data_IF_015472348265
#
_entry.id   IF_015472348265
#
_cell.length_a   1.000
_cell.length_b   1.000
_cell.length_c   1.000
_cell.angle_alpha   90.00
_cell.angle_beta   90.00
_cell.angle_gamma   90.00
#
_symmetry.space_group_name_H-M   'P 1'
#
loop_
_entity.id
_entity.type
_entity.pdbx_description
1 polymer ?
#
# COMPACT_ATOMS: atom_id res chain seq x y z
N UNK A 1 6.34 -5.21 28.81
CA UNK A 1 5.14 -6.30 28.06
C UNK A 1 5.17 -6.57 26.62
N UNK A 2 6.39 -6.77 26.09
CA UNK A 2 6.92 -7.09 24.50
C UNK A 2 5.45 -8.11 23.87
N UNK A 3 5.02 -7.65 22.94
CA UNK A 3 4.33 -8.48 22.34
C UNK A 3 5.47 -8.66 21.28
N UNK A 4 5.44 -10.00 20.68
CA UNK A 4 6.46 -10.90 20.06
C UNK A 4 5.36 -11.33 19.09
N UNK A 5 5.28 -10.95 17.68
CA UNK A 5 4.57 -11.38 17.06
C UNK A 5 5.64 -12.19 16.06
N UNK A 6 5.30 -13.69 16.93
CA UNK A 6 5.96 -15.00 16.22
C UNK A 6 5.50 -14.95 14.63
N UNK A 7 5.93 -14.68 13.84
CA UNK A 7 5.59 -15.29 12.25
C UNK A 7 6.76 -16.52 11.69
N UNK A 8 5.83 -17.82 11.45
CA UNK A 8 5.68 -18.96 10.95
C UNK A 8 4.53 -19.47 10.79
N UNK A 9 3.68 -19.58 9.72
CA UNK A 9 3.97 -20.40 8.24
C UNK A 9 3.08 -20.42 7.33
N UNK A 10 3.26 -20.39 6.01
CA UNK A 10 2.59 -20.42 4.82
C UNK A 10 2.60 -18.94 3.92
N UNK A 11 3.07 -18.74 3.09
CA UNK A 11 3.10 -17.64 2.65
C UNK A 11 3.66 -16.18 3.47
N UNK A 12 4.43 -15.84 3.84
CA UNK A 12 5.18 -14.73 3.63
C UNK A 12 5.35 -13.88 2.65
N UNK A 13 4.44 -13.21 2.47
CA UNK A 13 3.93 -12.20 1.43
C UNK A 13 5.39 -11.35 1.77
N UNK A 14 6.68 -11.01 0.69
CA UNK A 14 7.29 -10.41 0.57
C UNK A 14 7.35 -8.95 0.70
N UNK A 15 6.70 -8.10 1.72
CA UNK A 15 6.31 -7.23 2.55
C UNK A 15 7.41 -5.57 2.59
N UNK A 16 8.22 -5.28 1.89
CA UNK A 16 8.52 -4.00 1.85
C UNK A 16 8.51 -3.00 1.80
N UNK A 17 8.66 -2.61 3.35
CA UNK A 17 8.67 -1.10 3.95
C UNK A 17 9.35 -0.38 2.97
N UNK A 18 8.90 0.83 2.47
CA UNK A 18 9.71 2.12 1.84
C UNK A 18 9.67 3.49 2.47
N UNK A 19 8.29 3.31 2.79
CA UNK A 19 8.50 4.27 3.51
C UNK A 19 6.45 4.23 4.55
N UNK A 20 7.16 5.36 5.47
CA UNK A 20 6.22 5.59 6.98
C UNK A 20 6.29 6.82 7.54
N UNK A 21 4.99 7.17 7.73
CA UNK A 21 4.50 8.52 8.77
C UNK A 21 3.80 8.33 10.00
N UNK A 22 3.23 8.86 10.46
CA UNK A 22 2.54 8.79 11.51
C UNK A 22 0.73 8.10 11.54
N UNK A 23 0.31 8.57 10.20
CA UNK A 23 -0.83 7.87 9.91
C UNK A 23 -0.74 6.10 8.95
N UNK A 24 -0.09 6.14 8.33
CA UNK A 24 0.52 5.56 7.36
C UNK A 24 1.83 4.49 6.76
N UNK A 25 1.45 3.74 6.26
CA UNK A 25 3.15 2.91 5.42
C UNK A 25 2.54 2.82 3.99
N UNK A 26 3.85 2.71 3.36
CA UNK A 26 3.78 2.35 1.85
C UNK A 26 4.91 1.57 2.21
N UNK A 27 4.33 0.56 1.26
CA UNK A 27 4.83 -1.20 1.21
C UNK A 27 5.22 -1.63 -0.19
N UNK A 28 5.60 -2.40 -0.96
CA UNK A 28 6.07 -3.11 -1.83
C UNK A 28 5.67 -4.22 -1.33
N UNK A 29 5.14 -5.24 -2.58
CA UNK A 29 4.55 -6.68 -1.98
C UNK A 29 4.39 -7.10 -3.19
N UNK A 30 4.93 -8.57 -3.40
CA UNK A 30 4.28 -9.42 -4.31
C UNK A 30 2.74 -9.65 -4.32
N UNK A 31 2.34 -9.76 -5.53
CA UNK A 31 1.17 -10.16 -6.01
C UNK A 31 -0.01 -8.66 -6.18
N UNK A 32 -1.00 -8.96 -6.56
CA UNK A 32 -1.82 -7.75 -6.69
C UNK A 32 -2.48 -7.04 -7.89
N UNK A 33 -3.01 -7.53 -8.88
CA UNK A 33 -3.89 -8.01 -9.51
C UNK A 33 -4.89 -9.10 -10.02
N UNK A 34 -5.80 -8.92 -10.21
CA UNK A 34 -6.36 -10.25 -10.76
C UNK A 34 -5.51 -10.76 -12.15
N UNK A 35 -5.24 -12.12 -12.40
CA UNK A 35 -4.02 -12.07 -13.70
C UNK A 35 -2.72 -11.92 -13.90
N UNK A 36 -2.18 -11.32 -12.94
CA UNK A 36 -0.33 -11.08 -12.73
C UNK A 36 -0.15 -11.52 -11.39
N UNK A 37 -0.08 -12.75 -11.04
CA UNK A 37 0.64 -13.42 -10.15
C UNK A 37 2.08 -12.99 -9.68
N UNK A 38 3.48 -12.50 -10.62
CA UNK A 38 4.22 -12.56 -10.35
C UNK A 38 4.61 -11.14 -10.70
N UNK A 39 3.13 -9.89 -10.57
CA UNK A 39 3.80 -8.28 -10.44
C UNK A 39 3.91 -7.95 -8.54
N UNK A 40 4.52 -6.91 -8.80
CA UNK A 40 4.60 -6.18 -7.55
C UNK A 40 4.03 -5.20 -7.66
N UNK A 41 3.13 -4.55 -6.57
CA UNK A 41 2.80 -3.80 -6.13
C UNK A 41 3.09 -2.58 -5.14
N UNK A 42 2.52 -1.53 -5.31
CA UNK A 42 2.70 -0.56 -3.45
C UNK A 42 1.32 -0.86 -3.16
N UNK A 43 1.67 -0.75 -1.72
CA UNK A 43 -0.13 -0.43 -0.94
C UNK A 43 0.31 0.52 0.18
N UNK A 44 -0.57 1.27 0.22
CA UNK A 44 -1.03 1.93 1.34
C UNK A 44 -1.90 1.97 2.45
N UNK A 45 -1.15 1.47 3.51
CA UNK A 45 -2.22 0.77 4.69
C UNK A 45 -1.74 1.86 6.09
N UNK A 46 -3.14 2.31 6.33
CA UNK A 46 -3.36 2.59 7.65
C UNK A 46 -2.62 1.84 8.91
N UNK A 47 -1.88 2.84 9.62
CA UNK A 47 -0.85 2.17 10.85
C UNK A 47 -2.23 2.18 11.46
N UNK A 48 -3.29 2.86 12.27
CA UNK A 48 -4.41 2.58 12.93
C UNK A 48 -5.64 1.43 12.36
N UNK A 49 -5.95 0.86 13.48
CA UNK A 49 -6.81 -0.59 13.49
C UNK A 49 -8.35 0.47 13.08
N UNK A 50 -8.45 1.70 13.58
CA UNK A 50 -9.71 2.37 12.82
C UNK A 50 -8.91 3.80 12.85
N UNK A 51 -9.00 3.71 11.19
CA UNK A 51 -8.36 5.13 10.86
C UNK A 51 -9.18 6.41 10.97
N UNK A 52 -8.93 7.93 10.78
CA UNK A 52 -9.66 8.53 10.99
C UNK A 52 -10.09 8.96 9.67
N UNK A 53 -11.79 9.60 9.20
CA UNK A 53 -12.08 9.96 8.69
C UNK A 53 -11.36 10.83 7.49
N UNK A 54 -10.26 11.35 8.20
CA UNK A 54 -9.54 12.51 7.19
C UNK A 54 -8.37 11.19 5.94
N UNK A 55 -7.90 10.33 6.87
CA UNK A 55 -7.57 9.12 6.09
C UNK A 55 -8.14 8.53 5.47
N UNK A 56 -9.57 7.97 5.58
CA UNK A 56 -10.47 7.30 4.92
C UNK A 56 -10.74 7.98 3.10
N UNK A 57 -11.11 9.43 3.42
CA UNK A 57 -11.60 10.32 2.82
C UNK A 57 -10.27 10.38 1.65
N UNK A 58 -9.27 10.90 1.92
CA UNK A 58 -8.03 10.34 1.53
C UNK A 58 -7.49 9.70 0.54
N UNK A 59 -7.53 8.15 1.36
CA UNK A 59 -7.62 7.01 0.61
C UNK A 59 -8.73 7.20 -0.50
N UNK A 60 -9.98 7.42 -0.30
CA UNK A 60 -10.63 7.31 -1.81
C UNK A 60 -10.43 8.25 -2.79
N UNK A 61 -10.26 9.77 -2.07
CA UNK A 61 -9.95 10.59 -3.21
C UNK A 61 -8.51 10.48 -3.84
N UNK A 62 -7.86 9.71 -3.46
CA UNK A 62 -6.64 8.98 -4.23
C UNK A 62 -6.98 7.89 -5.18
N UNK A 63 -8.04 6.80 -4.74
CA UNK A 63 -8.76 6.42 -5.85
C UNK A 63 -9.46 6.82 -7.16
N UNK A 64 -10.07 7.54 -6.86
CA UNK A 64 -10.89 7.70 -7.89
C UNK A 64 -10.16 8.86 -8.50
N UNK A 65 -8.95 9.57 -8.50
CA UNK A 65 -7.69 9.88 -9.70
C UNK A 65 -7.50 9.12 -10.65
N UNK A 66 -7.38 7.56 -10.04
CA UNK A 66 -7.14 6.30 -11.06
C UNK A 66 -7.80 6.78 -12.86
N UNK A 67 -8.38 7.02 -13.12
CA UNK A 67 -9.16 7.73 -14.42
C UNK A 67 -8.15 8.78 -14.89
N UNK A 68 -7.81 9.85 -14.11
CA UNK A 68 -6.99 11.32 -14.43
C UNK A 68 -5.56 10.94 -14.69
N UNK A 69 -4.93 9.46 -14.44
CA UNK A 69 -3.85 9.46 -13.92
C UNK A 69 -3.11 8.74 -14.82
N UNK A 70 -2.46 9.59 -16.14
CA UNK A 70 -1.91 8.66 -16.85
C UNK A 70 -0.26 7.73 -16.37
N UNK A 71 -0.44 6.64 -16.74
CA UNK A 71 0.83 5.75 -16.45
C UNK A 71 2.31 5.95 -16.62
N UNK A 72 2.39 6.85 -18.01
CA UNK A 72 3.56 7.30 -18.48
C UNK A 72 4.31 8.40 -17.36
N UNK A 73 3.69 9.09 -16.02
CA UNK A 73 4.44 9.70 -15.74
C UNK A 73 3.73 9.86 -14.12
N UNK A 74 2.49 9.11 -13.72
CA UNK A 74 2.17 8.25 -12.79
C UNK A 74 2.01 7.16 -12.18
N UNK A 75 2.12 6.98 -10.94
CA UNK A 75 1.57 5.74 -10.10
C UNK A 75 0.14 5.78 -10.33
N UNK A 76 -0.30 4.61 -10.94
CA UNK A 76 -1.64 4.70 -11.27
C UNK A 76 -2.04 4.09 -9.97
N UNK A 77 -3.67 4.32 -9.16
CA UNK A 77 -4.19 3.72 -8.25
C UNK A 77 -4.77 2.55 -8.48
N UNK A 78 -5.42 1.29 -8.03
CA UNK A 78 -5.87 0.13 -8.34
C UNK A 78 -7.02 -0.67 -8.21
N UNK A 79 -6.84 -0.74 -6.96
CA UNK A 79 -8.11 -0.96 -6.19
C UNK A 79 -7.79 -0.46 -4.68
N UNK A 80 -9.22 -0.38 -3.80
CA UNK A 80 -9.16 0.01 -2.97
C UNK A 80 -9.81 -1.49 -2.24
N UNK A 81 -8.85 -2.04 -0.76
CA UNK A 81 -8.94 -3.25 -0.54
C UNK A 81 -9.31 -3.17 0.99
N UNK A 82 -9.41 -4.50 1.74
CA UNK A 82 -9.04 -4.90 3.25
C UNK A 82 -7.99 -5.39 3.12
N UNK A 83 -7.35 -4.42 4.49
CA UNK A 83 -5.62 -4.92 5.20
C UNK A 83 -6.05 -4.96 6.33
N UNK A 84 -6.13 -6.58 6.85
CA UNK A 84 -6.29 -6.88 8.48
C UNK A 84 -6.89 -5.99 9.11
N UNK A 85 -8.48 -5.73 8.52
CA UNK A 85 -9.41 -4.95 8.66
C UNK A 85 -9.63 -3.71 8.39
N UNK A 86 -8.58 -3.27 7.86
CA UNK A 86 -8.28 -1.44 7.38
C UNK A 86 -8.59 -1.11 6.08
N UNK A 87 -8.74 -0.25 5.31
CA UNK A 87 -8.99 -0.33 3.95
C UNK A 87 -7.90 0.19 3.83
N UNK A 88 -7.12 -0.13 2.93
CA UNK A 88 -5.49 0.08 1.75
C UNK A 88 -6.00 0.16 0.78
N UNK A 89 -5.32 1.37 0.18
CA UNK A 89 -5.18 1.46 -1.16
C UNK A 89 -3.70 0.55 -2.55
N UNK A 90 -4.02 0.08 -3.11
CA UNK A 90 -3.32 -0.87 -4.06
C UNK A 90 -3.00 0.24 -4.98
N UNK A 91 -1.90 0.09 -5.64
CA UNK A 91 -1.22 0.72 -6.70
C UNK A 91 0.29 0.25 -7.34
N UNK A 92 0.16 0.32 -8.81
CA UNK A 92 1.07 0.33 -9.58
C UNK A 92 2.71 0.52 -8.77
N UNK A 93 3.65 -0.56 -9.09
CA UNK A 93 4.74 -0.03 -8.73
C UNK A 93 5.84 -0.36 -10.23
N UNK A 94 6.52 0.89 -10.25
CA UNK A 94 7.36 1.21 -11.13
C UNK A 94 8.77 0.75 -10.65
N UNK A 95 8.93 0.07 -9.84
CA UNK A 95 10.03 -0.39 -9.06
C UNK A 95 10.95 1.00 -8.81
N UNK A 96 10.85 2.06 -8.39
CA UNK A 96 11.25 3.00 -8.04
C UNK A 96 11.31 2.97 -6.27
N UNK A 97 11.83 3.90 -5.77
CA UNK A 97 12.42 4.68 -4.07
C UNK A 97 11.72 5.73 -4.09
N UNK A 98 10.88 6.17 -2.90
CA UNK A 98 10.01 7.14 -2.43
C UNK A 98 11.04 8.23 -2.44
N UNK A 99 11.19 9.28 -2.61
CA UNK A 99 12.25 10.32 -2.22
C UNK A 99 12.60 11.13 -1.07
N UNK A 100 11.61 10.80 -0.44
CA UNK A 100 11.68 11.25 1.52
C UNK A 100 12.54 10.68 1.83
N UNK A 101 13.05 8.97 1.66
CA UNK A 101 14.28 8.47 2.18
C UNK A 101 15.16 8.55 1.55
N UNK A 102 15.78 9.40 0.63
CA UNK A 102 16.75 10.30 -0.34
C UNK A 102 17.46 11.69 0.07
N UNK A 103 16.28 12.08 0.73
CA UNK A 103 16.86 13.79 1.57
C UNK A 103 16.53 13.87 3.10
#
# INVERSE_FOLDING_TARGET
MSGSLDANSSGASDLQVLWRDDEKILCRRSGGVAGADTATVLAIIPLSERPSSSVLDRLAHEYHLREDLDASWAVRPLELFIEAGRTALMMEDPGGEPLQGLL
#
